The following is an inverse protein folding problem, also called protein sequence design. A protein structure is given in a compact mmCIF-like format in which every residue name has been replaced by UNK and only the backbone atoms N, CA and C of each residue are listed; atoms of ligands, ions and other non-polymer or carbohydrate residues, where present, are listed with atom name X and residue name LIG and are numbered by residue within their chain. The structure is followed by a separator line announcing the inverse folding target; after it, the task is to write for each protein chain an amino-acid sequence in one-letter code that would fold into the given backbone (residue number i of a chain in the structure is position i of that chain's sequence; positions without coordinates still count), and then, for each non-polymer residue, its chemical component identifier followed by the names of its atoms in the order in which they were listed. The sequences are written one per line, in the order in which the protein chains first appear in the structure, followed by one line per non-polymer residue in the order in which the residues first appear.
data_IF_044757113282
#
_entry.id   IF_044757113282
#
_cell.length_a   1.000
_cell.length_b   1.000
_cell.length_c   1.000
_cell.angle_alpha   90.00
_cell.angle_beta   90.00
_cell.angle_gamma   90.00
#
_symmetry.space_group_name_H-M   'P 1'
#
loop_
_entity.id
_entity.type
_entity.pdbx_description
1 polymer ?
#
# COMPACT_ATOMS: atom_id res chain seq x y z
N UNK A 1 51.18 -49.05 -24.84
CA UNK A 1 49.78 -48.91 -24.24
C UNK A 1 49.97 -47.23 -23.93
N UNK A 2 48.58 -46.44 -24.70
CA UNK A 2 48.73 -44.96 -24.88
C UNK A 2 47.59 -44.91 -23.83
N UNK A 3 47.35 -43.90 -22.85
CA UNK A 3 46.49 -43.57 -22.16
C UNK A 3 46.34 -42.10 -22.63
N UNK A 4 44.94 -42.11 -23.42
CA UNK A 4 44.61 -40.67 -23.65
C UNK A 4 43.76 -40.24 -22.80
N UNK A 5 44.54 -39.25 -22.19
CA UNK A 5 43.49 -38.11 -21.22
C UNK A 5 42.44 -37.23 -21.90
N UNK A 6 41.36 -37.34 -21.68
CA UNK A 6 40.23 -36.80 -22.17
C UNK A 6 40.23 -35.77 -21.26
N UNK A 7 40.55 -34.46 -21.22
CA UNK A 7 40.17 -33.22 -20.70
C UNK A 7 38.49 -33.36 -20.73
N UNK A 8 37.99 -33.13 -19.96
CA UNK A 8 36.25 -32.65 -19.54
C UNK A 8 35.80 -31.27 -19.60
N UNK A 9 36.35 -30.23 -20.40
CA UNK A 9 36.27 -28.87 -20.32
C UNK A 9 34.75 -28.60 -20.05
N UNK A 10 34.58 -28.52 -18.81
CA UNK A 10 33.03 -27.82 -17.72
C UNK A 10 33.14 -26.42 -18.22
N UNK A 11 31.84 -26.30 -19.09
CA UNK A 11 31.28 -24.90 -19.31
C UNK A 11 30.26 -24.50 -18.47
N UNK A 12 31.05 -23.00 -17.52
CA UNK A 12 30.48 -23.07 -16.42
C UNK A 12 29.63 -21.47 -17.27
N UNK A 13 28.32 -22.21 -17.20
CA UNK A 13 27.29 -20.65 -17.99
C UNK A 13 26.82 -20.10 -16.51
N UNK A 14 27.70 -18.94 -16.54
CA UNK A 14 27.01 -17.75 -15.66
C UNK A 14 25.80 -17.49 -15.77
N UNK A 15 24.19 -17.83 -15.39
CA UNK A 15 23.20 -17.42 -15.39
C UNK A 15 23.28 -16.41 -14.66
N UNK A 16 23.63 -14.97 -15.23
CA UNK A 16 23.68 -13.42 -14.53
C UNK A 16 21.87 -13.53 -14.90
N UNK A 17 21.26 -13.42 -13.20
CA UNK A 17 20.14 -13.30 -13.41
C UNK A 17 19.70 -11.20 -13.47
N UNK A 18 19.63 -11.14 -14.41
CA UNK A 18 18.56 -9.81 -14.58
C UNK A 18 18.17 -9.34 -13.74
N UNK A 19 18.52 -8.98 -12.87
CA UNK A 19 17.32 -8.30 -11.77
C UNK A 19 16.51 -7.28 -12.31
N UNK A 20 15.08 -7.69 -12.60
CA UNK A 20 13.93 -7.00 -13.68
C UNK A 20 13.83 -5.73 -13.02
N UNK A 21 14.37 -4.35 -13.79
CA UNK A 21 14.46 -3.20 -13.64
C UNK A 21 12.82 -2.97 -13.25
N UNK A 22 12.61 -1.56 -12.40
CA UNK A 22 10.98 -0.95 -11.92
C UNK A 22 10.08 -0.97 -13.45
N UNK A 23 9.26 0.30 -13.56
CA UNK A 23 8.66 0.54 -14.29
C UNK A 23 9.11 1.73 -15.41
N UNK A 24 9.63 2.51 -14.74
CA UNK A 24 10.26 3.51 -15.03
C UNK A 24 12.26 3.16 -15.58
N UNK A 25 12.45 4.45 -16.07
CA UNK A 25 14.25 4.20 -17.33
C UNK A 25 15.17 4.45 -15.98
N UNK A 26 15.84 3.53 -15.59
CA UNK A 26 16.34 3.76 -14.26
C UNK A 26 17.86 4.96 -15.08
N UNK A 27 18.25 5.10 -16.31
CA UNK A 27 19.21 6.21 -16.85
C UNK A 27 18.15 7.54 -16.91
N UNK A 28 17.19 7.38 -16.62
CA UNK A 28 16.68 8.83 -15.69
C UNK A 28 16.20 8.93 -14.61
N UNK A 29 16.17 8.25 -13.63
CA UNK A 29 16.50 8.31 -12.42
C UNK A 29 17.22 9.88 -12.00
N UNK A 30 16.70 10.22 -11.20
CA UNK A 30 17.01 11.32 -10.20
C UNK A 30 16.67 11.87 -8.75
N UNK A 31 17.63 11.73 -8.15
CA UNK A 31 17.38 11.72 -6.56
C UNK A 31 17.59 10.57 -5.88
N UNK A 32 17.39 10.39 -4.59
CA UNK A 32 18.59 8.74 -3.79
C UNK A 32 17.33 8.22 -4.07
N UNK A 33 16.01 8.56 -4.46
CA UNK A 33 14.92 7.42 -3.68
C UNK A 33 14.55 6.84 -5.12
N UNK A 34 14.48 7.39 -6.19
CA UNK A 34 14.69 6.76 -8.16
C UNK A 34 15.80 5.98 -7.98
N UNK A 35 17.39 5.98 -7.34
CA UNK A 35 18.73 5.67 -7.58
C UNK A 35 18.42 4.55 -6.79
N UNK A 36 17.65 4.32 -5.41
CA UNK A 36 17.29 3.36 -4.41
C UNK A 36 16.53 2.01 -5.15
N UNK A 37 15.34 2.62 -5.36
CA UNK A 37 14.58 1.45 -6.75
C UNK A 37 15.10 0.97 -7.89
N UNK A 38 16.13 1.75 -8.38
CA UNK A 38 16.73 1.24 -9.57
C UNK A 38 17.82 0.09 -9.01
N UNK A 39 18.25 0.12 -7.94
CA UNK A 39 19.41 -1.15 -7.04
C UNK A 39 18.91 -1.75 -6.08
N UNK A 40 17.49 -1.92 -5.67
CA UNK A 40 16.93 -2.79 -4.42
C UNK A 40 16.00 -3.42 -5.33
N UNK A 41 16.05 -4.53 -5.92
CA UNK A 41 15.04 -5.47 -6.20
C UNK A 41 13.70 -5.77 -6.22
N UNK A 42 13.25 -5.54 -4.35
CA UNK A 42 12.35 -5.71 -3.97
C UNK A 42 11.20 -4.40 -3.85
N UNK A 43 12.25 -3.42 -4.09
CA UNK A 43 11.52 -2.14 -4.31
C UNK A 43 11.18 -1.92 -5.74
N UNK A 44 12.10 -2.43 -6.76
CA UNK A 44 11.71 -2.41 -7.98
C UNK A 44 10.62 -3.23 -8.45
N UNK A 45 10.25 -4.35 -7.86
CA UNK A 45 9.18 -4.91 -8.10
C UNK A 45 8.04 -4.72 -7.62
N UNK A 46 7.78 -3.95 -6.27
CA UNK A 46 7.05 -3.12 -5.81
C UNK A 46 6.58 -1.79 -6.94
N UNK A 47 7.13 -1.39 -7.37
CA UNK A 47 6.98 -0.12 -8.31
C UNK A 47 6.45 -0.77 -9.50
N UNK A 48 6.49 -2.08 -9.90
CA UNK A 48 6.31 -2.82 -11.56
C UNK A 48 4.77 -3.17 -11.19
N UNK A 49 4.16 -3.55 -8.96
CA UNK A 49 3.42 -3.83 -9.22
C UNK A 49 2.40 -2.66 -8.94
N UNK A 50 2.54 -1.52 -8.84
CA UNK A 50 2.36 -0.35 -8.28
C UNK A 50 1.69 -0.45 -9.75
N UNK A 51 2.34 -0.14 -10.50
CA UNK A 51 2.25 0.31 -12.29
C UNK A 51 1.22 -0.80 -12.87
N UNK A 52 1.05 -2.21 -12.45
CA UNK A 52 -0.01 -2.70 -13.22
C UNK A 52 -1.16 -2.36 -12.14
N UNK A 53 -1.09 -2.05 -10.91
CA UNK A 53 -2.45 -1.80 -10.27
C UNK A 53 -3.29 -0.66 -10.69
N UNK A 54 -2.37 0.30 -10.59
CA UNK A 54 -2.51 1.57 -11.25
C UNK A 54 -3.13 1.75 -12.69
N UNK A 55 -2.63 0.65 -13.59
CA UNK A 55 -3.23 0.34 -15.08
C UNK A 55 -4.39 0.00 -14.94
N UNK A 56 -4.81 -0.98 -14.13
CA UNK A 56 -6.10 -1.95 -13.74
C UNK A 56 -6.90 -0.39 -13.11
N UNK A 57 -7.31 0.19 -11.89
CA UNK A 57 -7.57 0.78 -11.61
C UNK A 57 -7.98 2.05 -12.23
N UNK A 58 -7.15 2.37 -13.36
CA UNK A 58 -7.70 3.73 -14.52
C UNK A 58 -8.63 2.98 -15.27
N UNK A 59 -8.65 1.69 -15.79
CA UNK A 59 -9.79 1.35 -16.92
C UNK A 59 -11.19 1.07 -15.89
N UNK A 60 -11.40 0.89 -14.29
CA UNK A 60 -12.25 0.78 -13.94
C UNK A 60 -13.26 2.62 -13.15
N UNK A 61 -12.26 3.34 -13.42
CA UNK A 61 -12.36 4.77 -13.05
C UNK A 61 -12.60 5.65 -13.96
N UNK A 62 -14.17 6.37 -14.39
CA UNK A 62 -14.36 7.24 -14.68
C UNK A 62 -13.14 8.28 -15.54
N UNK A 63 -13.08 8.86 -16.64
CA UNK A 63 -11.75 9.50 -17.06
C UNK A 63 -11.97 11.04 -16.75
N UNK A 64 -13.19 11.22 -15.65
CA UNK A 64 -13.16 12.56 -15.26
C UNK A 64 -12.74 12.91 -14.10
N UNK A 65 -12.45 10.85 -13.29
CA UNK A 65 -12.08 10.84 -11.60
C UNK A 65 -11.28 10.44 -11.66
N UNK A 66 -10.05 10.00 -13.01
CA UNK A 66 -8.90 9.39 -13.16
C UNK A 66 -7.81 10.21 -11.93
N UNK A 67 -6.82 9.35 -10.92
CA UNK A 67 -6.34 10.04 -9.84
C UNK A 67 -4.77 10.02 -10.67
N UNK A 68 -5.19 10.69 -11.65
CA UNK A 68 -3.89 11.08 -12.18
C UNK A 68 -2.82 12.59 -11.53
N UNK A 69 -3.25 13.12 -11.19
CA UNK A 69 -2.73 14.60 -9.93
C UNK A 69 -2.03 13.97 -8.68
N UNK A 70 -2.93 13.35 -8.27
CA UNK A 70 -2.99 12.01 -7.06
C UNK A 70 -2.05 11.08 -7.64
N UNK A 71 -1.61 10.81 -8.33
CA UNK A 71 -0.70 9.86 -8.76
C UNK A 71 0.50 10.21 -8.68
N UNK A 72 1.03 11.63 -9.35
CA UNK A 72 2.40 12.97 -9.72
C UNK A 72 2.45 13.29 -7.73
N UNK A 73 1.54 13.53 -7.33
CA UNK A 73 1.53 14.01 -5.68
C UNK A 73 2.17 12.69 -5.48
N UNK A 74 1.48 11.90 -4.98
CA UNK A 74 2.05 10.53 -4.22
C UNK A 74 3.44 10.05 -4.93
N UNK A 75 4.20 10.22 -6.33
CA UNK A 75 5.32 10.39 -6.43
C UNK A 75 6.10 11.28 -5.62
N UNK A 76 5.84 12.60 -5.83
CA UNK A 76 6.80 13.50 -4.64
C UNK A 76 6.74 13.10 -3.52
N UNK A 77 5.37 12.54 -2.75
CA UNK A 77 5.17 12.06 -1.28
C UNK A 77 6.18 10.82 -1.07
N UNK A 78 6.18 10.02 -2.20
CA UNK A 78 7.73 9.02 -1.61
C UNK A 78 8.55 9.51 -1.99
N UNK A 79 9.14 10.52 -3.14
CA UNK A 79 10.44 10.83 -3.35
C UNK A 79 11.25 11.34 -1.80
N UNK A 80 10.38 12.17 -0.76
CA UNK A 80 10.23 12.82 0.23
C UNK A 80 11.43 11.85 1.21
N UNK A 81 10.83 10.47 1.39
CA UNK A 81 11.50 9.37 1.74
C UNK A 81 13.28 9.49 1.91
N UNK A 82 13.59 10.15 1.11
CA UNK A 82 15.29 10.85 1.44
C UNK A 82 15.38 11.31 3.08
N UNK A 83 14.38 12.14 3.34
CA UNK A 83 14.22 12.68 4.90
C UNK A 83 14.19 12.00 5.79
N UNK A 84 13.76 10.42 5.74
CA UNK A 84 13.49 9.58 6.43
C UNK A 84 14.66 8.79 7.58
N UNK A 85 15.01 8.20 8.97
CA UNK A 85 15.71 7.92 9.24
C UNK A 85 15.91 6.21 8.45
N UNK A 86 14.88 5.60 7.57
CA UNK A 86 15.29 4.81 7.14
C UNK A 86 14.40 4.51 5.51
N UNK A 87 15.46 5.24 4.76
CA UNK A 87 15.11 5.56 3.51
C UNK A 87 14.27 4.39 2.54
N UNK A 88 14.70 3.00 3.10
CA UNK A 88 14.22 1.86 2.37
C UNK A 88 13.05 1.49 2.72
N UNK A 89 13.02 1.28 4.06
CA UNK A 89 11.68 1.44 4.61
C UNK A 89 10.73 2.49 4.58
N UNK A 90 10.50 3.61 4.57
CA UNK A 90 9.64 4.68 3.88
C UNK A 90 9.38 4.00 2.86
N UNK A 91 10.31 4.15 1.69
CA UNK A 91 9.78 3.78 0.16
C UNK A 91 9.00 2.67 0.39
N UNK A 92 9.30 1.26 1.01
CA UNK A 92 8.58 0.36 0.55
C UNK A 92 7.29 0.26 1.15
N UNK A 93 6.86 0.80 2.32
CA UNK A 93 5.32 1.46 2.99
C UNK A 93 4.75 2.63 2.03
N UNK A 94 5.36 3.03 1.33
CA UNK A 94 4.76 4.11 0.56
C UNK A 94 3.83 3.71 -0.88
N UNK A 95 4.84 2.72 -1.23
CA UNK A 95 4.05 1.35 -2.50
C UNK A 95 3.21 0.30 -2.03
N UNK A 96 3.27 -0.33 -0.81
CA UNK A 96 2.31 -0.87 0.07
C UNK A 96 0.93 0.09 0.05
N UNK A 97 1.14 1.05 0.99
CA UNK A 97 -0.11 1.56 0.93
C UNK A 97 -0.58 2.07 -0.29
N UNK A 98 -0.12 2.52 -1.42
CA UNK A 98 -0.32 2.89 -2.59
C UNK A 98 -0.79 2.23 -3.43
N UNK A 99 -0.83 0.64 -3.59
CA UNK A 99 -1.30 -0.32 -4.24
C UNK A 99 -2.55 -0.83 -3.38
N UNK A 100 -2.70 -0.43 -2.09
CA UNK A 100 -4.25 -0.92 -1.59
C UNK A 100 -4.88 -0.04 -1.88
N UNK A 101 -4.23 1.70 -1.53
CA UNK A 101 -5.19 2.64 -1.79
C UNK A 101 -6.05 2.52 -3.32
N UNK A 102 -4.94 2.20 -4.16
CA UNK A 102 -5.35 2.13 -6.32
C UNK A 102 -6.64 0.67 -6.23
N UNK A 103 -6.20 -0.30 -5.22
CA UNK A 103 -6.85 -1.61 -5.36
C UNK A 103 -8.61 -1.26 -4.39
N UNK A 104 -8.14 -0.50 -3.95
CA UNK A 104 -9.94 0.09 -3.24
C UNK A 104 -10.34 0.51 -4.40
N UNK A 105 -9.77 1.88 -4.25
CA UNK A 105 -10.32 2.91 -5.23
C UNK A 105 -10.96 2.54 -6.65
N UNK A 106 -9.97 1.68 -7.23
CA UNK A 106 -10.64 0.26 -8.80
C UNK A 106 -11.15 -0.31 -8.54
N UNK A 107 -11.83 -0.57 -7.23
CA UNK A 107 -12.80 -1.65 -7.38
C UNK A 107 -11.69 -3.08 -7.38
N UNK A 108 -10.41 -3.07 -7.49
CA UNK A 108 -10.40 -4.26 -8.18
C UNK A 108 -9.99 -5.89 -6.71
N UNK A 109 -11.09 -5.53 -6.08
CA UNK A 109 -10.91 -6.10 -4.65
C UNK A 109 -12.55 -6.40 -4.20
N UNK A 110 -12.92 -7.52 -3.76
CA UNK A 110 -14.78 -8.12 -3.65
C UNK A 110 -14.47 -7.33 -2.31
N UNK A 111 -15.72 -6.72 -2.23
CA UNK A 111 -16.22 -5.48 -1.41
C UNK A 111 -16.71 -6.38 0.34
N UNK A 112 -16.10 -6.70 1.44
CA UNK A 112 -16.85 -7.00 2.35
C UNK A 112 -18.03 -6.47 2.73
N UNK A 113 -18.62 -6.82 3.67
CA UNK A 113 -20.11 -6.18 3.87
C UNK A 113 -19.51 -5.13 5.17
N UNK A 114 -20.31 -4.35 5.13
CA UNK A 114 -20.13 -3.00 5.95
C UNK A 114 -20.71 -3.18 7.38
N UNK A 115 -19.75 -2.74 8.27
CA UNK A 115 -20.57 -3.04 9.94
C UNK A 115 -20.53 -1.17 9.80
N UNK A 116 -22.02 -1.19 10.80
CA UNK A 116 -22.29 0.12 10.85
C UNK A 116 -22.04 0.04 12.90
N UNK A 117 -21.48 1.72 12.72
CA UNK A 117 -21.19 2.01 14.11
C UNK A 117 -22.07 3.37 15.02
N UNK A 118 -22.96 3.11 15.75
CA UNK A 118 -23.62 4.54 16.12
C UNK A 118 -22.02 5.04 17.68
N UNK A 119 -21.98 6.19 16.71
CA UNK A 119 -20.79 7.09 17.81
C UNK A 119 -21.75 8.40 18.60
N UNK A 120 -22.89 8.36 18.90
CA UNK A 120 -23.43 9.16 19.78
C UNK A 120 -23.62 10.78 18.99
N UNK A 121 -22.76 11.62 19.37
CA UNK A 121 -22.86 13.13 19.07
C UNK A 121 -21.86 13.27 17.43
N UNK A 122 -21.00 12.08 17.18
CA UNK A 122 -19.89 12.32 16.08
C UNK A 122 -21.18 11.20 14.95
N UNK A 123 -20.91 11.84 13.85
CA UNK A 123 -21.51 10.80 12.78
C UNK A 123 -21.45 9.81 12.74
N UNK A 124 -22.48 8.78 12.34
CA UNK A 124 -22.61 7.21 12.35
C UNK A 124 -21.09 7.13 11.60
N UNK A 125 -20.65 6.10 11.43
CA UNK A 125 -19.56 5.54 11.01
C UNK A 125 -20.10 3.87 10.14
N UNK A 126 -20.12 3.93 8.25
CA UNK A 126 -19.72 2.78 8.25
C UNK A 126 -18.48 2.55 8.03
N UNK A 127 -17.96 1.30 8.23
CA UNK A 127 -16.82 0.50 8.23
C UNK A 127 -16.79 -0.60 7.39
N UNK A 128 -15.75 -1.08 6.12
CA UNK A 128 -15.69 -2.13 5.61
C UNK A 128 -14.41 -2.63 5.47
N UNK A 129 -14.27 -3.94 6.18
CA UNK A 129 -12.72 -4.29 6.43
C UNK A 129 -12.25 -5.20 5.22
N UNK A 130 -11.36 -4.81 5.08
CA UNK A 130 -10.68 -5.56 4.01
C UNK A 130 -9.31 -6.55 4.11
N UNK A 131 -10.44 -7.95 5.22
CA UNK A 131 -9.49 -8.79 5.45
C UNK A 131 -8.14 -9.29 4.95
N UNK A 132 -8.30 -9.20 3.90
CA UNK A 132 -7.78 -10.05 2.75
C UNK A 132 -6.41 -9.48 2.17
N UNK A 133 -6.33 -8.08 2.83
CA UNK A 133 -5.15 -7.14 2.59
C UNK A 133 -4.04 -7.29 3.69
N UNK A 134 -2.77 -7.14 3.49
CA UNK A 134 -1.79 -7.22 4.63
C UNK A 134 -0.99 -5.82 3.91
N UNK A 135 -0.94 -4.95 5.18
CA UNK A 135 -1.53 -5.28 6.47
C UNK A 135 -3.35 -4.76 5.99
N UNK A 136 -4.18 -5.67 6.80
CA UNK A 136 -5.35 -5.68 7.32
C UNK A 136 -6.16 -4.18 6.75
N UNK A 137 -6.85 -3.67 6.21
CA UNK A 137 -6.89 -2.17 5.93
C UNK A 137 -8.82 -2.18 6.35
N UNK A 138 -9.12 -1.14 6.49
CA UNK A 138 -10.74 -0.65 6.32
C UNK A 138 -10.76 0.94 6.00
N UNK A 139 -11.95 1.07 5.11
CA UNK A 139 -12.78 2.38 4.73
C UNK A 139 -13.54 2.69 5.81
N UNK A 140 -13.49 3.28 6.31
CA UNK A 140 -14.48 4.33 6.80
C UNK A 140 -15.48 5.37 6.17
N UNK A 141 -16.52 5.61 6.60
CA UNK A 141 -17.68 6.24 5.68
C UNK A 141 -18.10 7.02 6.74
N UNK A 142 -18.06 8.09 7.07
CA UNK A 142 -19.07 9.04 7.84
C UNK A 142 -19.26 10.43 6.74
N UNK A 143 -20.76 11.29 6.98
CA UNK A 143 -20.85 12.08 6.48
C UNK A 143 -20.24 12.15 4.66
N UNK A 144 -19.86 13.15 4.27
CA UNK A 144 -19.01 13.20 2.72
C UNK A 144 -17.79 12.64 2.95
N UNK A 145 -17.13 11.97 3.67
CA UNK A 145 -15.63 11.53 4.18
C UNK A 145 -15.36 10.09 3.63
N UNK A 146 -14.75 9.86 3.25
CA UNK A 146 -14.37 8.49 3.17
C UNK A 146 -12.83 8.20 3.60
N UNK A 147 -12.37 7.55 4.51
CA UNK A 147 -11.02 7.10 5.14
C UNK A 147 -10.85 5.84 5.07
N UNK A 148 -9.16 5.79 4.23
CA UNK A 148 -8.60 4.58 4.41
C UNK A 148 -7.78 4.35 5.59
N UNK A 149 -7.59 3.37 6.01
CA UNK A 149 -6.86 3.24 7.67
C UNK A 149 -6.41 1.85 7.71
N UNK A 150 -5.22 1.42 7.63
CA UNK A 150 -4.11 0.31 7.99
C UNK A 150 -4.49 -0.32 9.49
N UNK A 151 -4.29 -1.73 9.64
CA UNK A 151 -4.11 -2.26 11.26
C UNK A 151 -2.78 -1.78 11.77
N UNK A 152 -3.08 -1.62 12.79
CA UNK A 152 -1.60 -1.76 13.12
C UNK A 152 -1.58 -2.18 14.60
N UNK A 153 -0.05 -2.42 15.51
CA UNK A 153 -0.27 -3.29 17.12
C UNK A 153 -1.02 -2.33 17.65
N UNK A 154 -1.93 -3.31 18.59
CA UNK A 154 -2.30 -2.63 19.56
C UNK A 154 -2.49 -3.82 20.39
N UNK A 155 -2.36 -3.45 21.40
CA UNK A 155 -2.35 -4.52 23.23
C UNK A 155 -3.13 -5.09 23.23
N UNK A 156 -4.69 -4.52 22.50
CA UNK A 156 -5.70 -5.74 22.88
C UNK A 156 -6.53 -4.66 21.45
N UNK A 157 -7.57 -5.82 20.74
CA UNK A 157 -8.67 -4.91 19.83
C UNK A 157 -7.69 -4.84 18.35
N UNK A 158 -8.77 -4.44 17.52
CA UNK A 158 -8.23 -4.00 16.54
C UNK A 158 -8.01 -2.55 16.16
N UNK A 159 -6.92 -1.96 15.65
CA UNK A 159 -6.64 -1.07 15.76
C UNK A 159 -6.29 -0.28 14.75
N UNK A 160 -6.70 0.77 13.72
CA UNK A 160 -6.45 1.71 12.29
C UNK A 160 -6.37 2.49 12.71
N UNK A 161 -5.27 2.87 11.58
CA UNK A 161 -4.67 4.08 11.65
C UNK A 161 -4.55 4.69 9.97
N UNK A 162 -4.97 6.13 10.02
CA UNK A 162 -5.13 6.75 8.68
C UNK A 162 -4.63 8.32 8.84
N UNK A 163 -4.69 9.41 7.95
CA UNK A 163 -4.63 10.39 7.98
C UNK A 163 -4.94 11.05 9.12
N UNK A 164 -4.61 11.56 10.01
CA UNK A 164 -5.57 12.18 11.15
C UNK A 164 -6.54 11.01 11.73
N UNK A 165 -6.86 10.24 11.47
CA UNK A 165 -7.79 8.93 11.81
C UNK A 165 -7.33 8.30 12.29
N UNK A 166 -7.80 7.63 13.69
CA UNK A 166 -8.07 6.42 14.19
C UNK A 166 -9.17 5.91 14.56
N UNK A 167 -9.08 4.32 14.47
CA UNK A 167 -10.22 3.50 14.62
C UNK A 167 -9.72 2.44 15.52
N UNK A 168 -9.83 2.29 16.54
CA UNK A 168 -10.11 1.21 17.83
C UNK A 168 -11.18 0.42 18.29
N UNK A 169 -10.98 -0.83 17.84
CA UNK A 169 -12.29 -1.48 18.17
C UNK A 169 -11.98 -3.03 18.91
N UNK A 170 -12.92 -3.32 20.45
CA UNK A 170 -13.03 -4.33 20.78
C UNK A 170 -13.81 -4.68 21.59
N UNK A 171 -14.24 -5.63 21.53
CA UNK A 171 -15.26 -6.36 21.98
C UNK A 171 -17.07 -5.80 21.64
N UNK A 172 -16.71 -5.53 20.68
CA UNK A 172 -18.22 -4.01 20.14
C UNK A 172 -18.24 -2.85 20.39
N UNK A 173 -17.85 -2.81 20.91
CA UNK A 173 -17.38 -1.41 21.41
C UNK A 173 -15.95 -0.80 20.36
N UNK A 174 -16.28 0.87 19.88
CA UNK A 174 -15.11 0.87 19.56
C UNK A 174 -14.52 2.38 20.28
N UNK A 175 -13.19 3.02 19.86
CA UNK A 175 -13.30 4.02 19.47
C UNK A 175 -12.49 5.13 18.94
N UNK A 176 -13.16 6.54 18.26
CA UNK A 176 -12.91 7.06 17.36
C UNK A 176 -12.60 8.43 17.61
N UNK A 177 -11.12 8.40 16.40
CA UNK A 177 -10.44 10.04 16.95
C UNK A 177 -10.49 10.52 14.91
N UNK A 178 -10.71 11.43 15.03
CA UNK A 178 -10.81 11.99 13.99
C UNK A 178 -10.13 13.78 13.78
N UNK A 179 -8.82 14.27 13.52
CA UNK A 179 -8.76 15.15 14.22
C UNK A 179 -8.40 15.26 15.36
N UNK A 180 -9.20 15.90 16.25
CA UNK A 180 -9.17 16.78 17.51
C UNK A 180 -10.76 16.44 17.83
N UNK A 181 -11.21 15.75 17.15
CA UNK A 181 -12.44 15.10 17.77
C UNK A 181 -12.65 13.82 18.41
N UNK A 182 -13.05 13.20 19.19
CA UNK A 182 -13.21 12.15 19.86
C UNK A 182 -14.33 11.43 20.23
N UNK A 183 -14.74 10.36 19.87
CA UNK A 183 -16.20 9.50 20.52
C UNK A 183 -15.77 8.05 20.38
N UNK A 184 -17.03 7.56 21.07
CA UNK A 184 -17.23 6.59 21.84
C UNK A 184 -18.24 5.69 20.96
N UNK A 185 -18.16 4.58 20.19
CA UNK A 185 -18.88 4.17 19.11
C UNK A 185 -19.18 2.50 19.47
N UNK A 186 -20.35 2.50 19.34
CA UNK A 186 -20.81 0.79 19.49
C UNK A 186 -21.56 0.08 18.40
N UNK A 187 -21.52 -0.91 17.68
CA UNK A 187 -21.95 -1.64 16.68
C UNK A 187 -23.43 -1.82 16.58
N UNK A 188 -24.00 -1.12 15.91
CA UNK A 188 -25.46 -0.79 15.22
C UNK A 188 -26.07 -2.21 15.14
N UNK A 189 -26.99 -3.07 15.88
CA UNK A 189 -27.58 -4.74 15.74
C UNK A 189 -28.67 -4.41 14.70
#
# INVERSE_FOLDING_TARGET
MTIRFWLMLTLFISFSSLAASPSFDCSKASGEVEILICNDEGLAKLDRQLASVYRQALANIPAAEQPKAMQRGWIKGRNDCWKSADVRQCTAQNYQSRIIELQIQGGLLEVPSSVVFDCGEFPQISAVFYTQLDPITAVFSFDDQQLIASNVISASGAKYQGQNFEFWEHHGEASVRYFDTAAKCRIRK
#
